data_IF_375642918019
#
_entry.id   IF_375642918019
#
_cell.length_a   1.000
_cell.length_b   1.000
_cell.length_c   1.000
_cell.angle_alpha   90.00
_cell.angle_beta   90.00
_cell.angle_gamma   90.00
#
_symmetry.space_group_name_H-M   'P 1'
#
loop_
_entity.id
_entity.type
_entity.pdbx_description
1 polymer ?
#
# COMPACT_ATOMS: atom_id res chain seq x y z
N UNK A 1 -46.25 34.90 -42.11
CA UNK A 1 -46.49 35.79 -43.13
C UNK A 1 -45.35 37.18 -42.03
N UNK A 2 -44.68 37.71 -42.54
CA UNK A 2 -43.65 38.60 -41.80
C UNK A 2 -43.86 39.77 -42.63
N UNK A 3 -44.63 41.04 -41.66
CA UNK A 3 -44.85 42.01 -42.20
C UNK A 3 -43.65 42.72 -42.99
N UNK A 4 -43.65 42.89 -43.87
CA UNK A 4 -42.43 43.56 -44.81
C UNK A 4 -42.45 45.00 -44.83
N UNK A 5 -41.83 45.59 -44.32
CA UNK A 5 -41.30 47.28 -44.49
C UNK A 5 -42.23 48.33 -45.24
N UNK A 6 -42.56 47.28 -46.79
CA UNK A 6 -43.62 48.16 -47.67
C UNK A 6 -44.92 47.77 -47.59
N UNK A 7 -45.58 46.47 -46.77
CA UNK A 7 -46.71 46.47 -46.15
C UNK A 7 -46.99 47.58 -44.70
N UNK A 8 -46.06 48.15 -44.29
CA UNK A 8 -46.28 48.98 -43.16
C UNK A 8 -46.88 50.13 -43.92
N UNK A 9 -45.99 50.71 -44.87
CA UNK A 9 -45.79 51.80 -45.59
C UNK A 9 -47.23 51.85 -46.43
N UNK A 10 -47.61 51.04 -46.85
CA UNK A 10 -48.81 50.69 -47.32
C UNK A 10 -50.11 50.66 -47.04
N UNK A 11 -50.09 50.12 -45.65
CA UNK A 11 -50.70 50.67 -44.33
C UNK A 11 -50.90 51.81 -44.24
N UNK A 12 -50.15 52.47 -44.20
CA UNK A 12 -50.05 54.21 -43.44
C UNK A 12 -50.60 55.15 -44.42
N UNK A 13 -50.36 55.02 -45.65
CA UNK A 13 -50.70 55.38 -47.04
C UNK A 13 -52.35 55.40 -46.82
N UNK A 14 -52.98 54.02 -46.74
CA UNK A 14 -54.32 53.97 -46.57
C UNK A 14 -54.75 54.38 -45.24
N UNK A 15 -54.18 54.58 -43.92
CA UNK A 15 -54.84 54.94 -42.76
C UNK A 15 -54.89 56.57 -43.34
N UNK A 16 -53.70 56.83 -43.80
CA UNK A 16 -53.65 58.61 -43.93
C UNK A 16 -54.62 59.41 -45.00
N UNK A 17 -55.10 58.51 -45.90
CA UNK A 17 -56.72 58.77 -47.04
C UNK A 17 -58.02 58.97 -46.36
N UNK A 18 -57.84 57.98 -45.12
CA UNK A 18 -59.40 57.78 -44.63
C UNK A 18 -58.86 58.66 -43.22
N UNK A 19 -58.39 58.65 -42.56
CA UNK A 19 -58.10 59.18 -41.36
C UNK A 19 -57.71 60.54 -41.07
N UNK A 20 -56.51 60.89 -42.24
CA UNK A 20 -55.71 62.29 -41.50
C UNK A 20 -54.85 61.32 -41.07
N UNK A 21 -53.49 62.73 -41.67
CA UNK A 21 -52.16 62.00 -41.16
C UNK A 21 -51.34 61.70 -40.01
N UNK A 22 -52.15 63.10 -38.97
CA UNK A 22 -52.28 62.60 -37.44
C UNK A 22 -52.53 61.72 -36.51
N UNK A 23 -53.74 60.86 -37.01
CA UNK A 23 -54.51 60.21 -36.36
C UNK A 23 -53.83 58.62 -37.12
N UNK A 24 -53.34 59.07 -38.59
CA UNK A 24 -52.54 57.64 -38.63
C UNK A 24 -51.05 57.36 -38.44
N UNK A 25 -51.02 58.70 -38.10
CA UNK A 25 -49.36 58.60 -36.88
C UNK A 25 -49.46 57.60 -36.17
N UNK A 26 -50.44 58.48 -35.14
CA UNK A 26 -50.91 58.04 -33.50
C UNK A 26 -51.52 56.25 -33.90
N UNK A 27 -52.28 55.70 -34.73
CA UNK A 27 -52.29 54.30 -34.91
C UNK A 27 -51.25 53.82 -35.17
N UNK A 28 -49.98 54.19 -36.23
CA UNK A 28 -48.63 53.15 -36.95
C UNK A 28 -47.94 53.04 -35.32
N UNK A 29 -47.79 54.17 -34.76
CA UNK A 29 -47.19 53.96 -32.99
C UNK A 29 -47.98 53.11 -32.01
N UNK A 30 -48.98 52.88 -32.53
CA UNK A 30 -49.53 51.41 -31.34
C UNK A 30 -49.28 50.20 -32.17
N UNK A 31 -48.90 50.74 -33.20
CA UNK A 31 -48.37 48.53 -33.71
C UNK A 31 -47.06 48.60 -32.83
N UNK A 32 -46.98 47.26 -32.55
CA UNK A 32 -45.58 47.07 -32.62
C UNK A 32 -44.87 47.01 -33.28
N UNK A 33 -43.71 47.52 -33.12
CA UNK A 33 -42.44 48.02 -33.85
C UNK A 33 -41.54 46.14 -34.68
N UNK A 34 -42.60 45.37 -34.58
CA UNK A 34 -42.11 44.05 -34.85
C UNK A 34 -43.35 43.18 -35.19
N UNK A 35 -43.28 42.26 -36.56
CA UNK A 35 -44.33 41.34 -36.92
C UNK A 35 -44.62 40.71 -35.57
N UNK A 36 -46.17 40.11 -35.54
CA UNK A 36 -46.38 39.14 -34.81
C UNK A 36 -45.94 38.28 -34.85
N UNK A 37 -45.30 37.60 -35.91
CA UNK A 37 -44.16 36.32 -36.22
C UNK A 37 -43.33 36.23 -35.37
N UNK A 38 -42.50 37.66 -35.03
CA UNK A 38 -41.75 37.66 -34.00
C UNK A 38 -41.56 37.19 -32.55
N UNK A 39 -42.94 37.01 -32.40
CA UNK A 39 -42.97 36.75 -30.57
C UNK A 39 -43.46 35.43 -30.60
N UNK A 40 -42.74 34.67 -29.44
CA UNK A 40 -42.73 33.85 -29.06
C UNK A 40 -44.09 33.00 -29.36
N UNK A 41 -44.92 32.04 -29.24
CA UNK A 41 -45.71 31.65 -29.36
C UNK A 41 -46.51 30.89 -28.72
N UNK A 42 -47.45 30.40 -27.47
CA UNK A 42 -47.50 29.04 -26.90
C UNK A 42 -47.29 27.86 -27.52
N UNK A 43 -47.27 28.06 -28.77
CA UNK A 43 -46.69 26.07 -29.37
C UNK A 43 -45.06 26.43 -28.86
N UNK A 44 -44.16 27.71 -29.36
CA UNK A 44 -42.78 27.67 -29.60
C UNK A 44 -42.79 27.33 -27.90
N UNK A 45 -43.31 27.72 -26.90
CA UNK A 45 -43.26 27.47 -25.64
C UNK A 45 -43.46 26.05 -25.20
N UNK A 46 -44.21 25.61 -25.47
CA UNK A 46 -44.91 24.14 -25.12
C UNK A 46 -43.52 23.26 -25.67
N UNK A 47 -43.48 23.51 -27.03
CA UNK A 47 -41.89 22.72 -27.47
C UNK A 47 -40.79 22.85 -27.31
N UNK A 48 -40.36 23.80 -26.52
CA UNK A 48 -39.44 24.49 -25.77
C UNK A 48 -39.21 24.06 -24.10
N UNK A 49 -40.78 23.55 -23.10
CA UNK A 49 -40.85 22.65 -22.41
C UNK A 49 -40.59 21.39 -22.37
N UNK A 50 -41.41 20.57 -23.78
CA UNK A 50 -41.01 19.33 -23.92
C UNK A 50 -39.73 19.33 -24.49
N UNK A 51 -38.85 20.16 -24.68
CA UNK A 51 -37.20 19.71 -24.85
C UNK A 51 -36.60 19.90 -24.06
N UNK A 52 -37.32 20.96 -22.42
CA UNK A 52 -36.11 21.00 -21.70
C UNK A 52 -36.62 19.46 -21.05
N UNK A 53 -38.05 19.28 -20.61
CA UNK A 53 -38.32 17.80 -20.14
C UNK A 53 -37.24 16.78 -20.53
N UNK A 54 -37.14 16.71 -21.54
CA UNK A 54 -36.63 14.94 -22.56
C UNK A 54 -34.93 15.63 -21.84
N UNK A 55 -34.49 16.84 -21.61
CA UNK A 55 -32.65 16.84 -21.29
C UNK A 55 -32.88 17.26 -20.09
N UNK A 56 -33.99 17.19 -18.95
CA UNK A 56 -33.48 16.73 -17.70
C UNK A 56 -33.49 15.58 -17.50
N UNK A 57 -34.95 14.47 -17.98
CA UNK A 57 -35.03 12.80 -17.85
C UNK A 57 -33.57 12.35 -18.44
N UNK A 58 -33.17 13.21 -19.91
CA UNK A 58 -31.46 12.01 -20.22
C UNK A 58 -30.63 12.64 -19.46
N UNK A 59 -30.67 13.89 -18.30
CA UNK A 59 -29.60 14.14 -17.61
C UNK A 59 -29.77 13.54 -16.18
N UNK A 60 -30.75 13.12 -15.35
CA UNK A 60 -30.77 12.59 -14.42
C UNK A 60 -30.92 11.03 -14.76
N UNK A 61 -30.81 10.21 -15.94
CA UNK A 61 -30.72 9.04 -16.26
C UNK A 61 -28.89 9.19 -16.36
N UNK A 62 -28.68 9.86 -16.82
CA UNK A 62 -26.75 9.86 -17.04
C UNK A 62 -26.30 10.11 -15.81
N UNK A 63 -26.74 11.06 -14.34
CA UNK A 63 -26.78 10.99 -12.87
C UNK A 63 -27.01 9.69 -12.57
N UNK A 64 -27.80 9.13 -12.56
CA UNK A 64 -28.27 7.51 -12.26
C UNK A 64 -27.02 6.35 -12.42
N UNK A 65 -26.79 7.00 -13.88
CA UNK A 65 -25.59 5.78 -14.20
C UNK A 65 -24.70 5.53 -13.50
N UNK A 66 -23.89 7.37 -13.22
CA UNK A 66 -22.79 7.88 -12.92
C UNK A 66 -22.94 6.87 -11.32
N UNK A 67 -24.13 6.92 -10.65
CA UNK A 67 -23.85 6.38 -9.32
C UNK A 67 -23.49 4.97 -8.80
N UNK A 68 -25.09 4.22 -9.94
CA UNK A 68 -24.42 3.13 -10.02
C UNK A 68 -23.26 2.61 -10.17
N UNK A 69 -22.36 3.44 -11.17
CA UNK A 69 -20.99 3.29 -11.37
C UNK A 69 -19.98 3.76 -10.48
N UNK A 70 -20.15 4.40 -9.76
CA UNK A 70 -19.26 5.06 -8.47
C UNK A 70 -19.75 3.59 -7.57
N UNK A 71 -20.86 3.28 -7.19
CA UNK A 71 -21.07 2.83 -6.33
C UNK A 71 -20.52 0.96 -6.72
N UNK A 72 -20.31 0.43 -8.06
CA UNK A 72 -19.59 -0.39 -8.04
C UNK A 72 -18.31 -0.45 -8.27
N UNK A 73 -17.92 0.72 -8.11
CA UNK A 73 -15.90 1.43 -8.18
C UNK A 73 -15.66 1.26 -6.59
N UNK A 74 -16.27 1.94 -5.51
CA UNK A 74 -16.60 1.57 -4.43
C UNK A 74 -16.05 0.50 -3.99
N UNK A 75 -17.39 -0.23 -4.38
CA UNK A 75 -17.22 -2.02 -4.29
C UNK A 75 -15.76 -2.75 -4.49
N UNK A 76 -15.49 -2.28 -5.35
CA UNK A 76 -14.18 -3.03 -5.93
C UNK A 76 -13.29 -2.99 -5.17
N UNK A 77 -12.82 -1.63 -4.93
CA UNK A 77 -11.89 -0.94 -4.05
C UNK A 77 -12.35 -1.75 -2.69
N UNK A 78 -12.82 -1.45 -2.14
CA UNK A 78 -13.75 -2.69 -0.64
C UNK A 78 -12.62 -3.56 -0.74
N UNK A 79 -13.33 -4.17 -1.74
CA UNK A 79 -12.56 -5.84 -1.99
C UNK A 79 -11.52 -5.97 -2.43
N UNK A 80 -10.64 -4.96 -2.88
CA UNK A 80 -9.10 -5.07 -3.18
C UNK A 80 -8.44 -4.82 -1.81
N UNK A 81 -8.87 -4.27 -0.86
CA UNK A 81 -8.56 -3.39 0.24
C UNK A 81 -8.57 -4.69 1.33
N UNK A 82 -10.03 -5.43 1.65
CA UNK A 82 -9.76 -6.40 2.11
C UNK A 82 -8.95 -7.60 1.67
N UNK A 83 -8.49 -7.76 0.40
CA UNK A 83 -7.61 -8.80 0.04
C UNK A 83 -6.29 -8.05 -0.16
N UNK A 84 -6.04 -6.74 0.36
CA UNK A 84 -4.76 -6.65 0.75
C UNK A 84 -4.53 -6.90 2.10
N UNK A 85 -5.34 -6.45 3.08
CA UNK A 85 -5.37 -7.18 4.32
C UNK A 85 -5.51 -8.30 4.81
N UNK A 86 -5.80 -9.15 4.28
CA UNK A 86 -5.72 -11.02 4.11
C UNK A 86 -4.41 -11.09 3.81
N UNK A 87 -3.77 -10.52 2.62
CA UNK A 87 -2.25 -10.78 2.65
C UNK A 87 -1.51 -10.36 3.18
N UNK A 88 -1.49 -8.99 3.70
CA UNK A 88 -0.66 -8.86 4.72
C UNK A 88 -0.70 -9.44 5.78
N UNK A 89 -1.53 -10.24 6.61
CA UNK A 89 -1.91 -10.79 7.48
C UNK A 89 -0.97 -12.12 7.36
N UNK A 90 -1.45 -12.92 6.45
CA UNK A 90 -0.77 -14.21 5.62
C UNK A 90 1.09 -13.82 5.84
N UNK A 91 1.37 -12.51 5.23
CA UNK A 91 2.60 -12.66 5.36
C UNK A 91 3.54 -12.13 6.92
N UNK A 92 2.55 -11.57 7.75
CA UNK A 92 2.99 -11.44 9.46
C UNK A 92 2.87 -12.88 9.70
N UNK A 93 2.34 -13.61 9.57
CA UNK A 93 2.28 -14.77 10.02
C UNK A 93 3.50 -15.19 9.73
N UNK A 94 3.15 -15.31 8.22
CA UNK A 94 4.91 -16.44 7.74
C UNK A 94 6.06 -15.90 8.18
N UNK A 95 6.70 -14.56 8.33
CA UNK A 95 7.26 -13.84 8.94
C UNK A 95 7.55 -14.08 10.76
N UNK A 96 6.35 -14.10 11.32
CA UNK A 96 6.23 -14.77 12.44
C UNK A 96 6.91 -16.43 12.81
N UNK A 97 6.26 -17.07 11.82
CA UNK A 97 6.50 -18.53 11.77
C UNK A 97 8.53 -18.44 11.62
N UNK A 98 8.45 -17.75 10.40
CA UNK A 98 9.89 -17.79 9.98
C UNK A 98 11.02 -17.26 11.34
N UNK A 99 10.91 -16.35 11.71
CA UNK A 99 11.38 -15.68 13.10
C UNK A 99 11.44 -16.84 14.35
N UNK A 100 10.56 -17.17 14.50
CA UNK A 100 10.08 -18.47 15.82
C UNK A 100 11.32 -19.30 15.39
N UNK A 101 11.30 -19.91 14.28
CA UNK A 101 11.85 -21.10 13.64
C UNK A 101 13.42 -20.69 13.04
N UNK A 102 13.76 -19.62 13.35
CA UNK A 102 15.47 -19.11 13.42
C UNK A 102 15.35 -19.04 15.11
N UNK A 103 14.39 -18.53 15.81
CA UNK A 103 15.00 -18.41 17.41
C UNK A 103 15.40 -20.40 18.05
N UNK A 104 14.37 -21.40 17.62
CA UNK A 104 14.95 -22.49 18.05
C UNK A 104 15.81 -22.70 17.32
N UNK A 105 16.03 -22.72 16.22
CA UNK A 105 17.50 -23.28 14.96
C UNK A 105 18.54 -22.65 15.92
N UNK A 106 18.36 -21.60 16.17
CA UNK A 106 19.72 -20.39 17.30
C UNK A 106 19.86 -20.91 18.61
N UNK A 107 18.54 -21.39 19.13
CA UNK A 107 18.49 -22.11 20.32
C UNK A 107 19.32 -23.56 20.38
N UNK A 108 18.75 -24.83 19.24
CA UNK A 108 19.76 -25.95 19.01
C UNK A 108 21.14 -25.86 18.88
N UNK A 109 21.92 -24.68 17.99
CA UNK A 109 23.14 -24.28 17.91
C UNK A 109 23.91 -23.77 18.91
N UNK A 110 23.44 -23.25 19.76
CA UNK A 110 23.96 -22.80 21.05
C UNK A 110 24.44 -23.89 22.21
N UNK A 111 22.89 -24.93 22.26
CA UNK A 111 23.09 -26.05 23.36
C UNK A 111 24.33 -27.07 22.18
N UNK A 112 24.67 -27.09 20.98
CA UNK A 112 25.25 -27.86 19.84
C UNK A 112 26.79 -27.53 20.42
N UNK A 113 27.21 -26.01 20.50
CA UNK A 113 27.87 -25.21 21.03
C UNK A 113 28.34 -25.42 22.37
N UNK A 114 27.63 -25.76 23.12
CA UNK A 114 28.23 -26.12 24.63
C UNK A 114 28.42 -27.13 25.14
N UNK A 115 27.52 -28.52 24.31
CA UNK A 115 28.23 -29.09 24.23
C UNK A 115 29.57 -29.88 23.67
N UNK A 116 29.93 -29.37 22.61
CA UNK A 116 31.34 -29.08 21.95
C UNK A 116 32.40 -28.42 22.79
N UNK A 117 31.78 -27.35 23.50
CA UNK A 117 33.13 -26.65 24.33
C UNK A 117 33.22 -27.65 25.43
N UNK A 118 32.00 -28.03 26.38
CA UNK A 118 32.35 -29.56 27.75
C UNK A 118 33.13 -30.72 27.00
N UNK A 119 32.71 -31.25 26.04
CA UNK A 119 33.74 -32.30 25.91
C UNK A 119 34.89 -32.04 25.47
N UNK A 120 35.49 -30.73 24.81
CA UNK A 120 36.76 -30.46 24.66
C UNK A 120 37.31 -29.68 25.96
N UNK A 121 36.55 -29.32 26.60
CA UNK A 121 37.35 -29.17 28.05
C UNK A 121 37.82 -30.50 28.63
N UNK A 122 36.26 -31.39 28.67
CA UNK A 122 36.97 -32.79 29.20
C UNK A 122 37.82 -33.64 28.91
N UNK A 123 38.02 -33.63 27.12
CA UNK A 123 39.46 -34.51 26.31
C UNK A 123 40.76 -33.64 27.24
N UNK A 124 40.50 -32.01 26.65
CA UNK A 124 41.93 -31.53 27.71
C UNK A 124 42.35 -31.94 28.87
N UNK A 125 41.29 -31.98 29.93
CA UNK A 125 41.48 -32.34 31.42
C UNK A 125 42.04 -33.93 31.27
N UNK A 126 41.43 -34.80 30.56
CA UNK A 126 42.07 -36.43 30.49
C UNK A 126 42.95 -36.35 29.98
N UNK A 127 43.65 -36.01 28.85
CA UNK A 127 45.21 -35.65 28.70
C UNK A 127 45.70 -35.03 29.50
N UNK A 128 45.42 -33.98 29.88
CA UNK A 128 46.55 -33.30 31.44
C UNK A 128 46.73 -34.39 32.32
N UNK A 129 45.65 -35.46 32.59
CA UNK A 129 45.58 -36.26 33.70
C UNK A 129 46.25 -37.33 33.75
N UNK A 130 46.50 -37.58 32.23
CA UNK A 130 47.24 -38.90 31.80
C UNK A 130 48.89 -38.37 31.46
N UNK A 131 48.78 -37.22 31.16
CA UNK A 131 50.72 -37.00 31.01
C UNK A 131 51.31 -36.26 32.25
N UNK A 132 50.45 -35.94 33.35
CA UNK A 132 50.52 -35.52 34.38
C UNK A 132 51.11 -37.36 35.47
N UNK A 133 50.15 -38.08 34.94
CA UNK A 133 50.23 -39.36 35.99
C UNK A 133 51.22 -40.05 35.56
N UNK A 134 51.54 -39.66 33.70
CA UNK A 134 52.48 -40.48 33.21
C UNK A 134 54.16 -39.66 33.52
N UNK A 135 53.95 -38.17 33.90
CA UNK A 135 55.49 -38.01 33.99
C UNK A 135 55.78 -38.09 35.25
N UNK A 136 54.77 -37.77 36.52
CA UNK A 136 54.94 -38.52 37.96
C UNK A 136 55.66 -39.46 38.03
N UNK A 137 55.26 -40.44 37.42
CA UNK A 137 55.81 -42.28 37.53
C UNK A 137 56.91 -42.47 36.99
N UNK A 138 57.10 -41.43 36.09
CA UNK A 138 58.53 -41.58 35.45
C UNK A 138 59.51 -40.35 36.18
N UNK A 139 58.97 -39.48 36.70
CA UNK A 139 59.98 -38.53 38.11
C UNK A 139 60.19 -39.93 39.00
N UNK A 140 58.92 -40.33 39.39
CA UNK A 140 59.38 -40.83 40.97
C UNK A 140 60.49 -42.14 40.57
N UNK A 141 60.33 -43.15 39.32
CA UNK A 141 61.52 -43.78 38.93
C UNK A 141 62.47 -43.28 38.99
N UNK A 142 62.60 -42.20 37.96
CA UNK A 142 64.16 -41.58 38.12
C UNK A 142 64.77 -40.96 39.24
N UNK A 143 63.76 -40.50 40.49
CA UNK A 143 64.56 -40.12 41.94
C UNK A 143 64.77 -41.32 42.54
N UNK A 144 64.07 -42.38 42.79
CA UNK A 144 64.35 -43.74 43.14
C UNK A 144 65.52 -44.32 42.76
N UNK A 145 65.66 -44.33 41.29
CA UNK A 145 66.89 -44.83 40.98
C UNK A 145 68.23 -44.03 41.02
N UNK A 146 68.05 -42.62 41.24
CA UNK A 146 69.24 -41.68 41.34
C UNK A 146 69.72 -41.65 43.04
N UNK A 147 68.59 -42.05 43.98
CA UNK A 147 68.65 -42.72 45.05
C UNK A 147 69.56 -43.69 45.34
N UNK A 148 69.12 -44.95 44.46
CA UNK A 148 69.87 -46.17 44.90
C UNK A 148 71.30 -46.12 44.08
N UNK A 149 71.21 -45.35 42.94
CA UNK A 149 73.03 -45.13 42.71
C UNK A 149 73.80 -44.24 43.41
N UNK A 150 73.13 -43.51 44.30
CA UNK A 150 73.89 -42.50 45.11
C UNK A 150 74.05 -43.20 46.67
N UNK A 151 73.71 -44.15 46.92
CA UNK A 151 73.68 -44.84 48.30
C UNK A 151 74.76 -46.02 47.92
N UNK A 152 74.60 -46.52 46.33
CA UNK A 152 75.85 -47.51 46.29
C UNK A 152 76.89 -46.76 45.65
N UNK A 153 77.03 -46.07 45.07
CA UNK A 153 78.44 -44.90 45.11
C UNK A 153 79.25 -44.59 46.77
N UNK A 154 77.89 -44.43 48.07
CA UNK A 154 78.59 -44.06 49.21
C UNK A 154 78.97 -45.31 50.05
N UNK A 155 78.26 -46.91 49.47
CA UNK A 155 78.81 -47.72 50.49
C UNK A 155 80.08 -48.43 49.77
N UNK A 156 80.22 -47.77 48.52
CA UNK A 156 81.36 -48.43 48.01
C UNK A 156 82.99 -47.59 48.13
N UNK A 157 82.39 -46.05 48.35
CA UNK A 157 83.44 -45.82 48.92
C UNK A 157 84.06 -45.80 50.41
N UNK A 158 82.51 -46.31 51.16
CA UNK A 158 83.18 -46.40 52.82
C UNK A 158 84.03 -47.47 52.66
N UNK A 159 83.78 -48.63 51.80
CA UNK A 159 84.42 -50.07 51.58
C UNK A 159 85.99 -50.05 51.11
N UNK A 160 86.04 -48.86 50.67
CA UNK A 160 87.47 -48.62 49.67
C UNK A 160 88.34 -47.79 50.77
N UNK A 161 87.71 -47.44 51.87
CA UNK A 161 88.66 -46.28 52.73
C UNK A 161 88.66 -47.19 54.23
N UNK A 162 88.30 -48.84 54.10
CA UNK A 162 88.85 -50.02 55.14
C UNK A 162 89.34 -50.60 54.30
#
# INVERSE_FOLDING_TARGET
MSIDERARHDLYLAFESLLGSERADHLMEMLPPVGWADVATKSDLHGLEERMDLRFQATAGDLQRLEERMDLRFQAVADELHGLEERMDLRFQAVADELHGLEERTKARFETVDHSIESAANAVRAELHTAIREQTRTLMLGLIAALATMTSISLTAIALTR
#
